data_IF_354577060314
#
_entry.id   IF_354577060314
#
_cell.length_a   1.000
_cell.length_b   1.000
_cell.length_c   1.000
_cell.angle_alpha   90.00
_cell.angle_beta   90.00
_cell.angle_gamma   90.00
#
_symmetry.space_group_name_H-M   'P 1'
#
loop_
_entity.id
_entity.type
_entity.pdbx_description
1 polymer ?
#
# COMPACT_ATOMS: atom_id res chain seq x y z
N UNK A 1 38.84 -20.02 -10.42
CA UNK A 1 37.55 -20.77 -10.62
C UNK A 1 36.37 -20.56 -9.86
N UNK A 2 36.00 -19.36 -9.59
CA UNK A 2 35.16 -18.60 -8.95
C UNK A 2 34.39 -16.98 -9.64
N UNK A 3 34.86 -16.90 -10.77
CA UNK A 3 34.19 -15.95 -11.09
C UNK A 3 32.05 -15.97 -11.49
N UNK A 4 32.25 -17.49 -11.68
CA UNK A 4 30.22 -17.56 -12.00
C UNK A 4 29.46 -17.39 -10.70
N UNK A 5 30.27 -17.71 -9.51
CA UNK A 5 28.72 -17.92 -8.06
C UNK A 5 28.92 -16.44 -7.88
N UNK A 6 29.76 -15.93 -8.10
CA UNK A 6 29.23 -13.95 -7.97
C UNK A 6 28.62 -13.35 -8.95
N UNK A 7 28.29 -13.98 -10.21
CA UNK A 7 27.55 -13.71 -11.12
C UNK A 7 26.38 -13.95 -10.46
N UNK A 8 26.18 -15.08 -9.86
CA UNK A 8 25.11 -15.73 -9.69
C UNK A 8 24.50 -14.78 -8.23
N UNK A 9 25.10 -14.39 -7.74
CA UNK A 9 25.08 -13.80 -6.70
C UNK A 9 24.05 -12.16 -6.56
N UNK A 10 25.06 -12.00 -7.92
CA UNK A 10 24.73 -10.51 -8.72
C UNK A 10 23.39 -10.36 -9.05
N UNK A 11 22.64 -11.69 -9.59
CA UNK A 11 21.21 -11.26 -10.35
C UNK A 11 20.14 -11.57 -9.59
N UNK A 12 20.38 -11.93 -8.15
CA UNK A 12 19.41 -12.16 -7.01
C UNK A 12 18.71 -10.37 -6.26
N UNK A 13 19.33 -9.28 -6.64
CA UNK A 13 19.27 -8.40 -6.59
C UNK A 13 17.94 -7.87 -7.50
N UNK A 14 17.13 -8.24 -7.75
CA UNK A 14 16.13 -8.00 -8.66
C UNK A 14 15.22 -6.53 -7.87
N UNK A 15 14.81 -5.99 -8.32
CA UNK A 15 14.03 -4.35 -7.60
C UNK A 15 12.83 -4.84 -7.09
N UNK A 16 12.61 -5.70 -6.14
CA UNK A 16 11.45 -6.51 -5.57
C UNK A 16 10.30 -5.14 -5.30
N UNK A 17 10.02 -5.01 -6.36
CA UNK A 17 8.49 -3.78 -6.51
C UNK A 17 7.64 -4.38 -6.35
N UNK A 18 7.64 -6.09 -6.59
CA UNK A 18 6.33 -6.57 -5.88
C UNK A 18 6.36 -6.67 -4.53
N UNK A 19 7.05 -7.21 -3.67
CA UNK A 19 7.53 -7.13 -2.00
C UNK A 19 7.04 -5.73 -1.53
N UNK A 20 7.89 -4.75 -2.06
CA UNK A 20 7.57 -3.47 -1.72
C UNK A 20 6.37 -2.91 -2.04
N UNK A 21 5.51 -3.34 -2.87
CA UNK A 21 4.24 -2.90 -3.34
C UNK A 21 3.42 -4.02 -2.52
N UNK A 22 3.67 -4.93 -2.10
CA UNK A 22 3.17 -6.49 -1.33
C UNK A 22 3.02 -5.78 0.20
N UNK A 23 3.97 -5.26 1.02
CA UNK A 23 4.38 -4.50 1.92
C UNK A 23 3.25 -3.35 2.29
N UNK A 24 3.54 -2.28 1.44
CA UNK A 24 2.16 -1.12 2.07
C UNK A 24 0.61 -1.82 1.61
N UNK A 25 0.47 -2.68 0.44
CA UNK A 25 -1.02 -2.99 0.77
C UNK A 25 -1.42 -4.29 2.14
N UNK A 26 -1.00 -4.79 2.33
CA UNK A 26 -0.74 -5.84 3.87
C UNK A 26 -0.71 -4.65 4.42
N UNK A 27 0.28 -4.25 5.01
CA UNK A 27 -0.15 -2.96 6.36
C UNK A 27 -1.47 -1.81 5.71
N UNK A 28 -1.64 -1.37 4.98
CA UNK A 28 -2.82 -0.57 4.39
C UNK A 28 -3.71 -1.14 4.64
N UNK A 29 -4.30 -2.43 4.17
CA UNK A 29 -5.45 -3.33 4.50
C UNK A 29 -5.44 -3.65 5.81
N UNK A 30 -4.62 -4.07 6.31
CA UNK A 30 -4.34 -4.28 8.09
C UNK A 30 -4.51 -3.70 8.56
N UNK A 31 -3.62 -2.52 8.64
CA UNK A 31 -3.42 -1.64 9.77
C UNK A 31 -5.01 -0.39 10.16
N UNK A 32 -5.23 -0.40 8.94
CA UNK A 32 -6.41 0.43 8.95
C UNK A 32 -7.19 0.18 9.70
N UNK A 33 -8.34 -1.18 9.45
CA UNK A 33 -9.07 -1.72 10.23
C UNK A 33 -8.82 -1.78 12.05
N UNK A 34 -7.72 -2.01 11.93
CA UNK A 34 -7.19 -2.64 13.08
C UNK A 34 -7.42 -1.13 14.03
N UNK A 35 -6.27 0.39 13.29
CA UNK A 35 -7.02 1.65 13.76
C UNK A 35 -8.19 1.93 13.87
N UNK A 36 -9.02 1.70 13.23
CA UNK A 36 -10.28 2.03 12.60
C UNK A 36 -11.18 1.99 14.36
N UNK A 37 -11.78 0.57 13.87
CA UNK A 37 -12.12 -0.23 15.20
C UNK A 37 -11.40 0.36 16.66
N UNK A 38 -10.21 0.33 16.63
CA UNK A 38 -9.31 1.14 17.92
C UNK A 38 -10.27 2.56 18.66
N UNK A 39 -10.35 3.52 17.27
CA UNK A 39 -11.20 4.35 17.58
C UNK A 39 -12.41 4.03 18.39
N UNK A 40 -13.23 2.75 17.80
CA UNK A 40 -14.61 2.76 17.80
C UNK A 40 -14.61 1.64 19.26
N UNK A 41 -13.47 1.56 19.77
CA UNK A 41 -13.68 0.46 21.14
C UNK A 41 -14.77 0.67 22.06
N UNK A 42 -14.79 2.44 22.42
CA UNK A 42 -15.87 2.42 23.69
C UNK A 42 -17.45 2.23 23.44
N UNK A 43 -17.42 1.73 21.81
CA UNK A 43 -19.16 2.05 21.58
C UNK A 43 -19.73 0.35 21.38
N UNK A 44 -19.17 -0.52 21.52
CA UNK A 44 -19.44 -1.57 21.02
C UNK A 44 -18.49 -2.86 21.90
N UNK A 45 -19.99 -4.00 21.61
CA UNK A 45 -19.39 -5.51 22.41
C UNK A 45 -18.15 -5.96 22.03
N UNK A 46 -17.77 -6.51 22.81
CA UNK A 46 -16.47 -7.02 22.11
C UNK A 46 -16.52 -8.22 20.90
N UNK A 47 -17.55 -9.21 20.89
CA UNK A 47 -18.85 -10.23 19.90
C UNK A 47 -18.62 -9.10 18.96
N UNK A 48 -18.91 -7.48 18.88
CA UNK A 48 -19.85 -7.05 17.73
C UNK A 48 -18.15 -6.55 17.02
N UNK A 49 -16.86 -5.78 18.17
CA UNK A 49 -15.94 -5.87 17.84
C UNK A 49 -15.12 -7.01 16.89
N UNK A 50 -15.18 -7.59 16.83
CA UNK A 50 -14.40 -9.15 16.68
C UNK A 50 -14.97 -9.40 14.99
N UNK A 51 -16.67 -9.17 15.36
CA UNK A 51 -16.87 -9.30 13.77
C UNK A 51 -16.98 -8.42 12.82
N UNK A 52 -16.77 -7.05 13.14
CA UNK A 52 -16.91 -6.11 12.18
C UNK A 52 -15.20 -6.33 12.05
N UNK A 53 -14.18 -6.40 13.00
CA UNK A 53 -12.81 -6.10 12.12
C UNK A 53 -12.84 -7.32 11.22
N UNK A 54 -13.18 -8.39 11.83
CA UNK A 54 -13.14 -9.85 10.74
C UNK A 54 -13.52 -9.61 9.26
N UNK A 55 -15.00 -8.77 9.04
CA UNK A 55 -15.44 -8.60 7.94
C UNK A 55 -14.60 -7.12 7.02
N UNK A 56 -14.06 -6.47 7.90
CA UNK A 56 -13.26 -5.11 7.35
C UNK A 56 -12.07 -5.51 6.81
N UNK A 57 -11.66 -6.62 7.27
CA UNK A 57 -10.07 -7.11 7.00
C UNK A 57 -10.24 -7.79 5.64
N UNK A 58 -11.79 -8.79 5.66
CA UNK A 58 -11.88 -9.55 4.46
C UNK A 58 -12.20 -8.39 3.72
N UNK A 59 -13.07 -7.33 3.47
CA UNK A 59 -13.24 -7.02 2.83
C UNK A 59 -12.56 -5.51 2.18
N UNK A 60 -11.47 -5.59 3.15
CA UNK A 60 -10.66 -4.53 3.03
C UNK A 60 -9.35 -5.30 2.54
N UNK A 61 -9.22 -6.59 1.95
CA UNK A 61 -8.23 -7.21 1.38
C UNK A 61 -8.78 -7.13 -0.27
N UNK A 62 -10.15 -7.85 -0.01
CA UNK A 62 -10.47 -8.59 -1.39
C UNK A 62 -10.67 -6.83 -2.32
N UNK A 63 -11.18 -5.77 -1.80
CA UNK A 63 -11.56 -4.68 -2.55
C UNK A 63 -10.45 -3.77 -3.07
N UNK A 64 -8.96 -4.04 -1.89
CA UNK A 64 -7.93 -2.63 -2.12
C UNK A 64 -6.66 -4.02 -3.28
N UNK A 65 -7.03 -5.02 -4.06
CA UNK A 65 -6.18 -5.91 -4.27
C UNK A 65 -6.60 -5.30 -6.03
N UNK A 66 -7.39 -4.66 -6.40
CA UNK A 66 -7.08 -3.94 -7.80
C UNK A 66 -6.24 -3.09 -7.06
N UNK A 67 -5.95 -2.26 -6.44
CA UNK A 67 -5.43 -0.92 -6.26
C UNK A 67 -3.58 -1.72 -5.56
N UNK A 68 -3.33 -2.99 -5.55
CA UNK A 68 -2.46 -3.24 -5.33
C UNK A 68 -1.67 -3.79 -6.82
N UNK A 69 -2.75 -3.77 -7.73
CA UNK A 69 -1.85 -4.10 -9.05
C UNK A 69 -1.32 -2.53 -9.52
N UNK A 70 -2.02 -1.64 -9.40
CA UNK A 70 -1.83 -0.66 -9.65
C UNK A 70 -0.64 0.12 -8.90
N UNK A 71 -0.23 -0.09 -7.37
CA UNK A 71 0.78 0.80 -7.06
C UNK A 71 1.72 -0.34 -7.78
N UNK A 72 1.77 -1.39 -7.41
CA UNK A 72 3.06 -2.27 -8.59
C UNK A 72 3.63 -1.40 -9.62
N UNK A 73 2.53 -1.21 -10.32
CA UNK A 73 2.86 -0.46 -11.38
C UNK A 73 3.70 0.43 -11.43
N UNK A 74 2.74 1.77 -10.32
CA UNK A 74 3.37 3.14 -10.09
C UNK A 74 4.72 2.83 -9.38
N UNK A 75 4.92 1.54 -8.15
CA UNK A 75 6.44 1.57 -8.30
C UNK A 75 7.26 1.21 -9.34
N UNK A 76 7.05 0.77 -10.12
CA UNK A 76 7.64 -0.35 -11.17
C UNK A 76 8.04 1.49 -12.13
N UNK A 77 7.45 2.20 -12.39
CA UNK A 77 7.33 3.35 -13.24
C UNK A 77 8.10 4.34 -12.66
N UNK A 78 7.42 4.43 -11.17
CA UNK A 78 8.57 5.59 -10.23
C UNK A 78 10.31 5.59 -10.51
N UNK A 79 10.21 4.26 -9.94
CA UNK A 79 11.63 3.48 -10.08
C UNK A 79 12.99 3.63 -11.34
N UNK A 80 11.86 3.59 -12.35
CA UNK A 80 12.67 3.83 -13.82
C UNK A 80 13.04 5.44 -13.90
N UNK A 81 12.73 6.50 -13.11
CA UNK A 81 12.83 8.01 -12.85
C UNK A 81 14.33 8.10 -12.00
N UNK A 82 15.22 8.86 -13.03
CA UNK A 82 16.12 9.63 -12.44
C UNK A 82 16.21 10.46 -11.35
N UNK A 83 14.94 10.29 -10.22
CA UNK A 83 14.62 11.39 -9.88
C UNK A 83 15.38 10.54 -7.94
N UNK A 84 15.61 11.54 -7.35
CA UNK A 84 16.19 11.21 -5.85
C UNK A 84 15.02 10.44 -4.95
N UNK A 85 15.62 9.53 -4.09
CA UNK A 85 14.72 8.38 -3.21
C UNK A 85 13.55 9.16 -2.53
N UNK A 86 13.35 10.48 -1.87
CA UNK A 86 12.46 11.30 -1.39
C UNK A 86 11.50 11.93 -2.82
N UNK A 87 11.94 12.29 -3.54
CA UNK A 87 10.90 12.65 -4.84
C UNK A 87 9.88 11.08 -5.03
N UNK A 88 10.71 10.16 -5.53
CA UNK A 88 10.00 8.98 -5.80
C UNK A 88 9.14 8.37 -4.38
N UNK A 89 9.30 8.72 -3.40
CA UNK A 89 8.46 8.97 -2.17
C UNK A 89 7.11 9.34 -2.47
N UNK A 90 7.57 10.68 -2.48
CA UNK A 90 6.56 11.89 -2.56
C UNK A 90 5.65 11.59 -3.96
N UNK A 91 5.90 10.71 -5.19
CA UNK A 91 5.08 9.95 -6.31
C UNK A 91 4.33 9.59 -5.69
N UNK A 92 4.86 8.39 -5.17
CA UNK A 92 4.02 7.16 -4.71
C UNK A 92 3.50 7.00 -3.41
N UNK A 93 3.19 8.40 -2.20
CA UNK A 93 2.60 8.90 -1.80
C UNK A 93 1.55 9.64 -2.38
N UNK A 94 1.17 10.44 -3.44
CA UNK A 94 0.20 10.86 -4.15
C UNK A 94 -0.53 9.67 -4.89
N UNK A 95 0.44 9.16 -5.62
CA UNK A 95 -0.26 7.83 -5.97
C UNK A 95 -1.23 7.10 -4.92
N UNK A 96 -0.66 6.64 -3.90
CA UNK A 96 -0.98 5.95 -2.73
C UNK A 96 -3.00 6.65 -2.34
N UNK A 97 -2.69 8.14 -2.49
CA UNK A 97 -3.76 8.72 -2.11
C UNK A 97 -4.91 8.34 -3.33
N UNK A 98 -4.48 8.91 -4.36
CA UNK A 98 -5.75 8.88 -5.41
C UNK A 98 -5.97 7.22 -5.02
N UNK A 99 -5.28 6.16 -5.23
CA UNK A 99 -5.47 4.68 -5.28
C UNK A 99 -6.51 4.62 -4.23
N UNK A 100 -6.57 5.29 -3.27
CA UNK A 100 -7.23 5.36 -1.72
C UNK A 100 -8.72 5.93 -2.28
N UNK A 101 -8.30 7.03 -2.54
CA UNK A 101 -9.89 8.12 -2.89
C UNK A 101 -10.77 7.62 -3.73
N UNK A 102 -10.07 6.69 -4.71
CA UNK A 102 -10.60 6.45 -6.33
C UNK A 102 -11.85 5.50 -6.25
N UNK A 103 -11.18 4.78 -5.48
CA UNK A 103 -12.42 3.55 -4.91
C UNK A 103 -13.40 4.22 -4.16
N UNK A 104 -12.84 4.35 -3.21
CA UNK A 104 -14.14 5.30 -2.01
C UNK A 104 -15.04 5.93 -2.98
N UNK A 105 -14.54 7.06 -3.54
CA UNK A 105 -15.75 7.76 -4.46
C UNK A 105 -16.39 7.25 -5.48
N UNK A 106 -15.77 6.61 -5.66
CA UNK A 106 -16.33 5.62 -6.88
C UNK A 106 -17.84 4.74 -6.29
N UNK A 107 -17.42 4.27 -5.29
CA UNK A 107 -18.80 3.56 -4.22
C UNK A 107 -19.36 4.58 -3.86
N UNK A 108 -19.12 5.67 -3.06
CA UNK A 108 -20.25 6.82 -2.23
C UNK A 108 -21.25 7.26 -2.77
N UNK A 109 -21.74 7.68 -4.66
CA UNK A 109 -22.85 8.34 -5.07
C UNK A 109 -23.76 7.21 -4.94
N UNK A 110 -23.42 5.86 -4.10
CA UNK A 110 -24.66 4.98 -4.26
C UNK A 110 -25.46 4.65 -2.75
N UNK A 111 -24.52 4.91 -1.76
CA UNK A 111 -24.99 4.74 -0.21
C UNK A 111 -25.07 6.11 0.59
N UNK A 112 -26.38 6.49 0.75
CA UNK A 112 -26.71 7.66 1.54
C UNK A 112 -26.22 7.27 3.07
N UNK A 113 -26.30 6.00 3.62
CA UNK A 113 -26.82 5.41 4.29
C UNK A 113 -25.42 5.27 5.25
N UNK A 114 -24.12 5.36 4.81
CA UNK A 114 -22.45 5.16 5.61
C UNK A 114 -21.64 6.62 5.53
N UNK A 115 -22.08 7.68 5.61
CA UNK A 115 -21.62 8.99 5.61
C UNK A 115 -20.70 9.31 6.45
N UNK A 116 -20.86 8.54 8.02
CA UNK A 116 -20.15 8.93 8.96
C UNK A 116 -18.90 7.69 9.36
N UNK A 117 -19.19 6.22 8.83
CA UNK A 117 -18.17 5.51 9.00
C UNK A 117 -17.81 5.27 7.64
N UNK A 118 -17.91 5.91 6.59
CA UNK A 118 -16.34 6.35 5.42
C UNK A 118 -16.02 7.03 5.41
N UNK A 119 -15.97 8.13 6.24
CA UNK A 119 -14.70 9.07 6.04
C UNK A 119 -13.40 8.51 6.79
N UNK A 120 -14.17 7.89 8.50
CA UNK A 120 -13.10 7.88 9.35
C UNK A 120 -11.98 6.34 8.60
N UNK A 121 -12.48 6.20 8.13
CA UNK A 121 -12.10 4.45 7.44
C UNK A 121 -11.22 4.91 6.04
N UNK A 122 -11.62 5.61 5.57
CA UNK A 122 -11.15 6.92 4.21
C UNK A 122 -9.19 7.28 4.74
N UNK A 123 -9.92 8.27 6.29
CA UNK A 123 -8.35 8.62 6.82
C UNK A 123 -7.53 7.50 7.11
N UNK A 124 -8.25 7.07 7.99
CA UNK A 124 -7.27 4.95 8.20
C UNK A 124 -6.41 5.08 6.96
N UNK A 125 -7.19 4.40 6.53
CA UNK A 125 -6.71 4.10 5.06
C UNK A 125 -5.42 4.95 4.24
N UNK A 126 -5.65 6.19 4.25
CA UNK A 126 -4.60 7.31 3.57
C UNK A 126 -3.15 6.91 4.28
N UNK A 127 -3.72 7.33 5.87
CA UNK A 127 -2.62 7.37 6.78
C UNK A 127 -1.61 6.14 6.81
N UNK A 128 -2.02 5.05 7.28
CA UNK A 128 -1.64 3.67 7.24
C UNK A 128 -0.54 3.59 5.81
N UNK A 129 -1.77 3.45 4.74
CA UNK A 129 -0.72 4.06 3.02
C UNK A 129 0.45 5.04 3.06
N UNK A 130 0.24 5.89 3.58
CA UNK A 130 1.39 6.70 4.01
C UNK A 130 2.58 6.74 4.55
N UNK A 131 2.42 5.98 5.87
CA UNK A 131 2.73 5.33 6.59
C UNK A 131 3.97 4.48 6.10
N UNK A 132 3.02 3.48 5.91
CA UNK A 132 3.94 2.24 5.06
C UNK A 132 4.80 3.00 3.96
N UNK A 133 4.53 3.73 2.91
CA UNK A 133 5.49 3.94 1.79
C UNK A 133 6.36 5.00 2.24
N UNK A 134 6.17 6.01 3.38
CA UNK A 134 7.50 6.81 4.59
C UNK A 134 8.18 5.43 5.18
N UNK A 135 8.08 4.12 5.88
CA UNK A 135 8.48 3.46 6.03
C UNK A 135 9.31 2.76 5.37
N UNK A 136 8.97 1.81 4.69
CA UNK A 136 9.47 1.01 3.56
C UNK A 136 10.66 1.35 2.86
N UNK A 137 11.19 0.22 2.95
CA UNK A 137 12.80 1.18 2.04
C UNK A 137 12.00 0.71 0.51
N UNK A 138 12.43 1.39 -0.18
CA UNK A 138 12.26 1.47 -1.81
C UNK A 138 13.69 1.20 -2.12
N UNK A 139 13.52 -0.15 -2.95
CA UNK A 139 15.02 -0.50 -3.31
C UNK A 139 14.93 0.07 -4.84
N UNK A 140 15.53 0.70 -5.20
CA UNK A 140 16.32 1.42 -6.34
C UNK A 140 16.68 0.25 -7.53
N UNK A 141 15.86 0.48 -8.45
CA UNK A 141 16.35 -0.22 -9.83
C UNK A 141 17.66 -0.19 -10.14
N UNK A 142 18.31 -1.12 -9.94
CA UNK A 142 19.87 -1.21 -10.68
C UNK A 142 19.94 -1.48 -11.71
N UNK A 143 19.96 0.14 -12.07
CA UNK A 143 20.42 0.44 -13.87
C UNK A 143 21.82 0.02 -13.86
N UNK A 144 22.42 -1.34 -13.73
CA UNK A 144 23.59 -1.79 -14.62
C UNK A 144 23.85 -0.54 -15.85
N UNK A 145 24.04 0.44 -15.20
CA UNK A 145 24.87 1.06 -16.54
C UNK A 145 25.70 0.26 -17.59
N UNK A 146 25.25 0.16 -18.23
CA UNK A 146 25.90 -0.51 -19.74
C UNK A 146 26.72 0.72 -20.00
N UNK A 147 27.84 0.93 -19.54
CA UNK A 147 29.02 2.45 -20.09
C UNK A 147 29.69 1.27 -21.50
N UNK A 148 29.06 1.73 -22.52
CA UNK A 148 29.52 1.24 -23.76
C UNK A 148 30.23 3.03 -24.41
#
# INVERSE_FOLDING_TARGET
MSTDTEKLFAEELKPNEFSYSLKIWLTSASLSPVIFVLFDLGMVSVMAFLFMLFFMLLYGLLFSAPCFALLCLAVKLTNRLKYSLGIKKGILVLAGIVLTLVPFYSYYPQQEYFKFIDNGMIYCYLFSTMTAIIFYKLHPAVNKLIEE
#
